data_IF_152681048236
#
_entry.id   IF_152681048236
#
_cell.length_a   1.000
_cell.length_b   1.000
_cell.length_c   1.000
_cell.angle_alpha   90.00
_cell.angle_beta   90.00
_cell.angle_gamma   90.00
#
_symmetry.space_group_name_H-M   'P 1'
#
loop_
_entity.id
_entity.type
_entity.pdbx_description
1 polymer ?
#
# COMPACT_ATOMS: atom_id res chain seq x y z
N UNK A 1 -3.94 11.81 4.87
CA UNK A 1 -5.21 10.35 3.85
C UNK A 1 -6.50 11.08 3.59
N UNK A 2 -7.20 10.01 3.07
CA UNK A 2 -8.74 10.85 2.15
C UNK A 2 -9.64 11.66 3.18
N UNK A 3 -9.35 12.36 4.42
CA UNK A 3 -10.06 12.97 5.09
C UNK A 3 -10.77 14.42 4.31
N UNK A 4 -9.61 14.98 4.07
CA UNK A 4 -9.73 16.14 3.44
C UNK A 4 -11.13 17.28 2.86
N UNK A 5 -11.70 15.82 2.42
CA UNK A 5 -13.46 16.36 2.01
C UNK A 5 -14.44 16.11 2.86
N UNK A 6 -14.19 15.67 4.02
CA UNK A 6 -15.10 15.31 4.97
C UNK A 6 -14.57 15.85 6.07
N UNK A 7 -16.08 16.82 6.52
CA UNK A 7 -16.25 17.51 7.48
C UNK A 7 -15.50 17.10 8.96
N UNK A 8 -14.46 17.30 9.63
CA UNK A 8 -13.87 16.53 11.08
C UNK A 8 -14.28 17.01 12.13
N UNK A 9 -15.89 18.14 12.86
CA UNK A 9 -16.38 18.24 13.34
C UNK A 9 -17.18 17.34 13.36
N UNK A 10 -18.00 16.86 11.89
CA UNK A 10 -18.76 15.84 11.76
C UNK A 10 -18.68 14.49 12.57
N UNK A 11 -17.49 14.36 12.09
CA UNK A 11 -17.00 12.75 12.38
C UNK A 11 -16.09 12.63 13.91
N UNK A 12 -15.95 13.90 14.47
CA UNK A 12 -15.93 13.58 16.11
C UNK A 12 -17.24 13.31 16.73
N UNK A 13 -18.70 13.75 16.21
CA UNK A 13 -19.56 14.34 17.11
C UNK A 13 -20.43 12.74 16.62
N UNK A 14 -19.76 11.92 15.61
CA UNK A 14 -20.41 10.88 15.27
C UNK A 14 -20.63 9.62 16.98
N UNK A 15 -19.44 9.23 17.09
CA UNK A 15 -19.72 8.47 18.53
C UNK A 15 -20.90 8.30 19.31
N UNK A 16 -21.24 9.95 19.68
CA UNK A 16 -22.48 10.41 20.53
C UNK A 16 -23.74 9.69 19.74
N UNK A 17 -23.99 10.07 18.07
CA UNK A 17 -25.16 10.72 17.42
C UNK A 17 -25.38 8.91 16.45
N UNK A 18 -24.72 8.33 16.09
CA UNK A 18 -24.41 7.20 15.43
C UNK A 18 -25.45 6.18 15.43
N UNK A 19 -25.84 5.75 16.42
CA UNK A 19 -26.63 4.79 17.53
C UNK A 19 -27.89 5.78 18.02
N UNK A 20 -28.07 6.80 17.96
CA UNK A 20 -29.05 7.13 18.24
C UNK A 20 -30.83 7.45 17.33
N UNK A 21 -31.89 6.95 17.76
CA UNK A 21 -33.60 6.86 16.56
C UNK A 21 -33.30 8.08 15.59
N UNK A 22 -32.61 8.89 16.39
CA UNK A 22 -33.13 10.42 15.66
C UNK A 22 -32.12 10.97 14.70
N UNK A 23 -31.12 10.23 14.62
CA UNK A 23 -29.92 10.65 13.56
C UNK A 23 -29.63 9.29 12.45
N UNK A 24 -30.48 9.53 11.49
CA UNK A 24 -29.90 8.48 10.36
C UNK A 24 -28.58 9.17 9.67
N UNK A 25 -27.57 8.40 9.62
CA UNK A 25 -25.97 8.66 9.04
C UNK A 25 -25.79 7.77 7.79
N UNK A 26 -26.01 8.32 6.83
CA UNK A 26 -25.81 7.34 5.15
C UNK A 26 -24.52 6.61 5.60
N UNK A 27 -24.50 5.55 4.26
CA UNK A 27 -23.65 4.23 4.15
C UNK A 27 -21.96 5.36 4.22
N UNK A 28 -22.01 6.20 3.33
CA UNK A 28 -20.70 6.91 3.43
C UNK A 28 -19.83 7.01 4.31
N UNK A 29 -20.87 7.94 5.17
CA UNK A 29 -20.32 8.52 6.27
C UNK A 29 -19.81 7.52 7.09
N UNK A 30 -20.94 6.35 7.25
CA UNK A 30 -20.39 5.51 8.35
C UNK A 30 -18.86 4.76 8.17
N UNK A 31 -19.03 4.12 6.71
CA UNK A 31 -17.44 3.75 6.09
C UNK A 31 -16.37 4.51 6.42
N UNK A 32 -16.36 5.84 6.20
CA UNK A 32 -15.29 6.80 6.70
C UNK A 32 -15.30 6.66 8.08
N UNK A 33 -16.20 6.72 9.20
CA UNK A 33 -16.28 6.99 10.28
C UNK A 33 -15.69 5.30 10.84
N UNK A 34 -16.05 4.43 10.44
CA UNK A 34 -15.27 2.87 10.98
C UNK A 34 -14.05 2.57 10.45
N UNK A 35 -13.79 3.27 8.95
CA UNK A 35 -12.16 3.40 8.49
C UNK A 35 -11.30 4.08 9.57
N UNK A 36 -11.88 4.92 10.07
CA UNK A 36 -11.13 5.74 11.15
C UNK A 36 -10.99 4.61 12.51
N UNK A 37 -12.20 4.38 13.09
CA UNK A 37 -11.95 3.68 14.05
C UNK A 37 -10.82 2.33 13.99
N UNK A 38 -10.96 1.54 12.73
CA UNK A 38 -10.14 0.95 12.10
C UNK A 38 -8.66 1.39 12.16
N UNK A 39 -8.11 2.33 11.69
CA UNK A 39 -6.73 3.03 11.60
C UNK A 39 -6.67 3.01 13.37
N UNK A 40 -7.45 4.01 13.96
CA UNK A 40 -6.81 4.13 15.29
C UNK A 40 -6.79 3.08 16.31
N UNK A 41 -7.65 2.42 16.14
CA UNK A 41 -8.02 0.41 16.23
C UNK A 41 -6.09 -0.32 15.98
N UNK A 42 -6.17 -0.31 15.01
CA UNK A 42 -4.53 -0.60 14.51
C UNK A 42 -3.09 0.28 15.39
N UNK A 43 -3.30 1.37 15.51
CA UNK A 43 -2.23 2.68 15.72
C UNK A 43 -2.20 2.03 17.75
N UNK A 44 -3.43 1.88 18.57
CA UNK A 44 -3.17 1.69 19.98
C UNK A 44 -3.01 -0.12 19.88
N UNK A 45 -2.52 -0.58 18.60
CA UNK A 45 -2.32 -2.25 18.92
C UNK A 45 -3.39 -3.17 19.24
N UNK A 46 -4.38 -2.68 18.97
CA UNK A 46 -5.87 -3.04 19.62
C UNK A 46 -6.33 -3.50 20.91
N UNK A 47 -5.66 -2.41 21.47
CA UNK A 47 -5.89 -1.90 23.22
C UNK A 47 -6.18 -2.99 23.82
N UNK A 48 -6.57 -2.60 25.56
CA UNK A 48 -6.35 -3.38 26.40
C UNK A 48 -7.89 -4.35 26.46
N UNK A 49 -8.94 -3.67 25.80
CA UNK A 49 -10.26 -3.94 25.64
C UNK A 49 -10.60 -4.46 24.09
N UNK A 50 -9.94 -4.63 23.39
CA UNK A 50 -9.93 -5.15 22.02
C UNK A 50 -10.35 -6.38 21.87
N UNK A 51 -11.27 -7.26 21.39
CA UNK A 51 -11.78 -8.63 21.25
C UNK A 51 -10.68 -8.62 19.56
N UNK A 52 -10.07 -9.94 19.35
CA UNK A 52 -9.24 -10.25 18.73
C UNK A 52 -9.41 -10.06 17.53
N UNK A 53 -10.55 -10.06 16.75
CA UNK A 53 -11.27 -9.75 16.00
C UNK A 53 -12.07 -8.67 15.45
N UNK A 54 -11.84 -7.56 15.81
CA UNK A 54 -12.45 -6.12 15.39
C UNK A 54 -11.94 -5.54 14.05
N UNK A 55 -10.65 -5.93 13.69
CA UNK A 55 -10.34 -5.61 12.38
C UNK A 55 -10.80 -6.39 11.18
N UNK A 56 -11.50 -7.51 11.52
CA UNK A 56 -12.00 -8.19 10.12
C UNK A 56 -13.34 -8.07 10.73
N UNK A 57 -14.01 -8.02 11.80
CA UNK A 57 -15.78 -6.86 11.60
C UNK A 57 -15.86 -6.01 11.02
N UNK A 58 -14.56 -5.29 11.50
CA UNK A 58 -15.08 -3.76 11.22
C UNK A 58 -15.05 -3.70 9.31
N UNK A 59 -13.98 -4.35 8.48
CA UNK A 59 -14.19 -4.32 7.64
C UNK A 59 -14.74 -5.09 6.70
N UNK A 60 -15.75 -5.90 6.97
CA UNK A 60 -16.97 -7.01 6.74
C UNK A 60 -18.17 -6.16 7.25
N UNK A 61 -18.45 -5.46 8.18
CA UNK A 61 -19.28 -4.47 8.01
C UNK A 61 -19.22 -2.80 7.28
N UNK A 62 -17.74 -2.66 6.83
CA UNK A 62 -18.02 -1.52 5.74
C UNK A 62 -18.24 -1.84 4.67
N UNK A 63 -18.27 -3.55 4.20
CA UNK A 63 -18.23 -4.12 2.75
C UNK A 63 -19.89 -4.24 2.81
N UNK A 64 -20.48 -4.64 3.94
CA UNK A 64 -22.07 -4.60 4.04
C UNK A 64 -22.89 -3.19 3.97
N UNK A 65 -21.84 -2.50 4.49
CA UNK A 65 -22.58 -0.54 4.35
C UNK A 65 -22.42 -0.17 2.50
N UNK A 66 -21.17 -0.90 1.88
CA UNK A 66 -20.66 0.08 0.98
C UNK A 66 -22.14 -0.24 -0.02
N UNK A 67 -22.70 1.12 -0.54
CA UNK A 67 -23.82 0.58 -1.91
C UNK A 67 -22.89 0.99 -3.00
N UNK A 68 -24.24 0.44 -3.96
CA UNK A 68 -23.22 1.08 -5.03
C UNK A 68 -23.00 2.18 -5.93
N UNK A 69 -21.70 2.96 -5.39
CA UNK A 69 -21.55 3.79 -5.99
C UNK A 69 -21.83 4.48 -7.42
N UNK A 70 -21.88 3.26 -8.45
CA UNK A 70 -22.20 3.54 -9.54
C UNK A 70 -23.43 4.46 -9.96
N UNK A 71 -24.52 3.55 -9.28
CA UNK A 71 -26.07 3.77 -9.40
C UNK A 71 -26.04 5.45 -8.56
N UNK A 72 -25.35 6.06 -8.18
CA UNK A 72 -25.97 7.32 -7.20
C UNK A 72 -25.93 8.04 -8.38
N UNK A 73 -27.12 9.11 -8.15
CA UNK A 73 -27.47 10.38 -9.19
C UNK A 73 -26.86 11.23 -8.65
N UNK A 74 -26.49 11.94 -7.34
CA UNK A 74 -25.75 13.00 -6.76
C UNK A 74 -24.72 12.40 -5.93
N UNK A 75 -23.54 12.36 -5.88
CA UNK A 75 -22.00 12.39 -5.55
C UNK A 75 -21.09 13.32 -4.72
N UNK A 76 -20.89 13.09 -3.93
CA UNK A 76 -20.12 13.88 -3.03
C UNK A 76 -18.69 13.28 -2.63
N UNK A 77 -17.86 14.36 -1.68
CA UNK A 77 -16.69 14.19 -1.50
C UNK A 77 -16.63 13.48 -0.04
N UNK A 78 -17.63 12.94 0.30
CA UNK A 78 -18.29 11.67 1.33
C UNK A 78 -18.01 10.32 0.91
N UNK A 79 -18.55 10.09 -0.37
CA UNK A 79 -18.66 9.04 -1.49
C UNK A 79 -17.12 8.36 -1.77
N UNK A 80 -16.79 9.91 -2.32
CA UNK A 80 -15.34 9.20 -2.40
C UNK A 80 -14.51 8.52 -1.61
N UNK A 81 -14.46 9.84 -0.52
CA UNK A 81 -13.68 8.92 0.31
C UNK A 81 -14.51 7.88 0.55
N UNK A 82 -15.25 7.74 1.26
CA UNK A 82 -15.88 5.91 1.42
C UNK A 82 -15.23 4.90 0.84
N UNK A 83 -15.43 5.07 -0.50
CA UNK A 83 -14.66 4.25 -1.66
C UNK A 83 -13.42 4.15 -1.76
N UNK A 84 -12.15 4.84 -1.52
CA UNK A 84 -11.01 4.93 -1.80
C UNK A 84 -10.76 4.39 0.02
N UNK A 85 -11.08 4.59 0.75
CA UNK A 85 -10.97 3.98 2.12
C UNK A 85 -11.54 1.91 2.22
N UNK A 86 -12.89 2.17 1.66
CA UNK A 86 -13.01 0.90 1.32
C UNK A 86 -11.78 0.07 1.17
N UNK A 87 -11.57 0.56 -0.64
CA UNK A 87 -10.13 0.31 -1.18
C UNK A 87 -9.42 -0.36 -0.39
N UNK A 88 -9.02 0.86 0.39
CA UNK A 88 -7.89 0.83 1.24
C UNK A 88 -7.82 -0.67 2.31
N UNK A 89 -8.79 -0.61 3.20
CA UNK A 89 -8.55 -1.58 3.98
C UNK A 89 -8.96 -2.85 3.69
N UNK A 90 -9.77 -2.91 2.32
CA UNK A 90 -9.44 -4.04 1.51
C UNK A 90 -8.10 -4.58 1.36
N UNK A 91 -7.14 -3.78 1.32
CA UNK A 91 -6.15 -4.29 0.80
C UNK A 91 -5.45 -4.78 1.93
N UNK A 92 -5.81 -4.08 2.91
CA UNK A 92 -5.24 -4.43 4.21
C UNK A 92 -5.74 -5.89 5.21
N UNK A 93 -6.73 -6.20 4.56
CA UNK A 93 -7.59 -7.51 5.10
C UNK A 93 -6.75 -8.39 3.65
N UNK A 94 -5.82 -8.07 2.67
CA UNK A 94 -5.30 -9.21 1.61
C UNK A 94 -7.00 -9.78 0.87
N UNK A 95 -7.88 -8.32 0.74
CA UNK A 95 -8.96 -8.72 -0.11
C UNK A 95 -8.71 -7.88 -1.08
N UNK A 96 -8.18 -8.39 -2.34
CA UNK A 96 -7.68 -7.80 -3.59
C UNK A 96 -8.84 -7.85 -4.50
N UNK A 97 -10.00 -8.53 -4.28
CA UNK A 97 -10.97 -8.52 -5.25
C UNK A 97 -11.97 -7.30 -4.99
N UNK A 98 -12.54 -7.20 -3.71
CA UNK A 98 -12.75 -5.78 -2.73
C UNK A 98 -12.09 -4.86 -3.14
N UNK A 99 -10.75 -4.92 -2.80
CA UNK A 99 -9.88 -3.54 -3.07
C UNK A 99 -10.00 -3.06 -4.62
N UNK A 100 -9.69 -3.96 -5.68
CA UNK A 100 -10.14 -3.94 -6.67
C UNK A 100 -11.75 -3.10 -7.33
N UNK A 101 -12.95 -3.66 -6.64
CA UNK A 101 -13.57 -3.34 -7.24
C UNK A 101 -14.12 -1.87 -6.53
N UNK A 102 -13.92 -1.43 -4.88
CA UNK A 102 -13.88 0.09 -4.77
C UNK A 102 -12.72 0.82 -5.42
N UNK A 103 -11.86 0.53 -5.45
CA UNK A 103 -11.06 1.51 -6.23
C UNK A 103 -11.76 1.84 -8.03
N UNK A 104 -12.24 1.02 -8.55
CA UNK A 104 -12.65 1.29 -9.76
C UNK A 104 -14.05 1.80 -9.31
N UNK A 105 -14.70 2.37 -8.62
CA UNK A 105 -15.92 2.96 -7.57
C UNK A 105 -15.69 4.33 -7.40
N UNK A 106 -14.07 4.32 -6.82
CA UNK A 106 -13.50 6.01 -6.23
C UNK A 106 -12.93 6.38 -7.39
N UNK A 107 -12.62 5.38 -9.02
CA UNK A 107 -12.33 6.41 -9.88
C UNK A 107 -13.59 6.99 -10.64
N UNK A 108 -14.63 5.87 -10.85
CA UNK A 108 -15.96 6.31 -11.29
C UNK A 108 -16.31 7.30 -10.49
N UNK A 109 -16.30 7.64 -9.21
CA UNK A 109 -16.94 9.15 -8.85
C UNK A 109 -15.94 10.51 -9.22
N UNK A 110 -14.53 10.11 -8.81
CA UNK A 110 -13.74 11.03 -9.24
C UNK A 110 -14.17 11.31 -10.15
N UNK A 111 -14.31 10.70 -11.48
CA UNK A 111 -14.33 11.55 -12.89
C UNK A 111 -16.10 12.51 -12.85
N UNK A 112 -16.84 11.28 -11.90
CA UNK A 112 -18.21 12.18 -12.08
C UNK A 112 -18.36 13.60 -11.30
N UNK A 113 -17.35 13.97 -10.17
CA UNK A 113 -16.75 15.08 -9.46
C UNK A 113 -16.17 15.86 -10.40
N UNK A 114 -15.08 15.30 -11.52
CA UNK A 114 -14.57 15.83 -12.70
C UNK A 114 -13.52 16.28 -11.57
N UNK A 115 -13.01 15.66 -10.88
CA UNK A 115 -11.33 15.48 -10.08
C UNK A 115 -10.61 15.40 -11.05
N UNK A 116 -10.22 14.22 -11.93
CA UNK A 116 -9.49 14.27 -12.97
C UNK A 116 -9.21 15.44 -14.30
N UNK A 117 -10.13 16.48 -14.50
CA UNK A 117 -9.87 17.35 -15.33
C UNK A 117 -9.76 19.24 -14.40
N UNK A 118 -9.42 18.85 -13.00
CA UNK A 118 -9.94 19.85 -11.74
C UNK A 118 -9.08 21.29 -12.54
N UNK A 119 -8.14 21.15 -12.92
CA UNK A 119 -7.43 22.59 -13.32
C UNK A 119 -8.23 23.20 -14.99
N UNK A 120 -9.06 22.45 -15.44
CA UNK A 120 -9.67 22.97 -16.69
C UNK A 120 -10.68 23.47 -16.30
N UNK A 121 -11.44 22.89 -15.14
CA UNK A 121 -12.69 23.49 -14.60
C UNK A 121 -13.19 23.60 -13.01
N UNK A 122 -12.26 24.35 -12.51
CA UNK A 122 -12.00 24.10 -11.25
C UNK A 122 -13.33 25.08 -10.53
N UNK A 123 -14.16 24.42 -9.40
CA UNK A 123 -14.94 24.82 -8.80
C UNK A 123 -14.89 26.34 -8.32
N UNK A 124 -15.62 27.27 -8.42
CA UNK A 124 -15.62 28.71 -8.34
C UNK A 124 -15.59 28.98 -6.33
N UNK A 125 -16.42 27.73 -5.90
CA UNK A 125 -16.58 27.96 -4.40
C UNK A 125 -15.63 27.03 -4.10
N UNK A 126 -14.92 26.56 -4.59
CA UNK A 126 -13.29 26.14 -3.47
C UNK A 126 -12.92 27.07 -3.38
N UNK A 127 -12.06 26.76 -1.87
CA UNK A 127 -11.24 28.14 -0.83
C UNK A 127 -10.11 26.76 -1.73
N UNK A 128 -8.91 27.73 -1.06
CA UNK A 128 -8.00 27.27 -1.27
C UNK A 128 -7.41 25.82 -0.60
N UNK A 129 -8.19 25.55 0.66
CA UNK A 129 -8.01 24.65 1.25
C UNK A 129 -8.56 23.19 0.34
N UNK A 130 -9.91 23.49 0.02
CA UNK A 130 -10.50 22.38 -0.36
C UNK A 130 -10.15 21.91 -2.02
N UNK A 131 -9.48 22.98 -2.72
CA UNK A 131 -8.92 22.90 -3.86
C UNK A 131 -7.55 21.77 -3.71
N UNK A 132 -6.79 21.93 -2.68
CA UNK A 132 -5.74 21.56 -2.16
C UNK A 132 -6.17 20.26 -1.73
N UNK A 133 -6.66 19.76 -1.18
CA UNK A 133 -7.34 18.54 -0.81
C UNK A 133 -7.55 17.62 -2.17
N UNK A 134 -8.61 18.35 -2.78
CA UNK A 134 -9.07 17.61 -4.34
C UNK A 134 -8.05 16.74 -4.67
N UNK A 135 -6.73 17.76 -4.97
CA UNK A 135 -5.28 17.91 -5.72
C UNK A 135 -4.75 16.73 -5.00
N UNK A 136 -4.92 16.09 -3.61
CA UNK A 136 -4.35 15.23 -2.49
C UNK A 136 -5.27 14.27 -3.40
N UNK A 137 -6.37 14.08 -2.83
CA UNK A 137 -6.97 12.92 -3.24
C UNK A 137 -7.11 12.39 -4.60
N UNK A 138 -6.56 13.33 -5.63
CA UNK A 138 -6.70 12.90 -7.23
C UNK A 138 -5.29 11.81 -7.32
N UNK A 139 -4.20 12.58 -6.47
CA UNK A 139 -3.00 11.88 -6.47
C UNK A 139 -3.08 10.70 -5.94
N UNK A 140 -3.47 10.57 -4.73
CA UNK A 140 -3.56 9.40 -3.71
C UNK A 140 -4.21 8.24 -4.70
N UNK A 141 -5.47 8.76 -5.54
CA UNK A 141 -6.14 7.44 -6.09
C UNK A 141 -4.79 7.19 -7.13
N UNK A 142 -4.67 7.79 -7.92
CA UNK A 142 -3.60 7.85 -9.31
C UNK A 142 -2.63 6.62 -8.90
N UNK A 143 -1.91 6.87 -7.20
CA UNK A 143 -0.83 6.30 -6.58
C UNK A 143 -1.20 4.44 -6.48
N UNK A 144 -2.89 4.25 -5.96
CA UNK A 144 -3.34 3.67 -5.89
C UNK A 144 -3.61 2.81 -7.17
N UNK A 145 -3.92 3.23 -8.53
CA UNK A 145 -3.88 2.47 -9.35
C UNK A 145 -2.24 1.99 -9.89
N UNK A 146 -1.56 2.89 -9.81
CA UNK A 146 -0.30 2.50 -10.27
C UNK A 146 0.04 1.34 -9.62
N UNK A 147 -0.16 1.24 -8.13
CA UNK A 147 0.02 -0.12 -7.17
C UNK A 147 -1.11 -1.40 -8.17
N UNK A 148 -2.38 -1.12 -8.18
CA UNK A 148 -3.17 -2.12 -9.18
C UNK A 148 -2.43 -2.55 -10.22
N UNK A 149 -1.83 -1.71 -11.16
CA UNK A 149 -1.42 -2.09 -12.45
C UNK A 149 -0.05 -2.94 -11.87
N UNK A 150 1.05 -2.34 -11.34
CA UNK A 150 1.91 -3.17 -10.97
C UNK A 150 2.57 -4.40 -10.33
N UNK A 151 1.83 -4.35 -9.45
CA UNK A 151 1.96 -5.55 -8.44
C UNK A 151 0.29 -6.54 -8.81
N UNK A 152 -0.29 -6.28 -9.39
CA UNK A 152 -1.86 -7.43 -9.14
C UNK A 152 -2.38 -7.12 -11.04
N UNK A 153 -1.66 -6.42 -11.63
CA UNK A 153 -1.98 -6.56 -13.02
C UNK A 153 -2.98 -6.32 -13.89
N UNK A 154 -3.33 -5.15 -12.84
CA UNK A 154 -5.25 -4.41 -13.14
C UNK A 154 -4.67 -3.31 -14.86
N UNK A 155 -5.93 -3.93 -15.26
CA UNK A 155 -5.97 -2.36 -16.33
C UNK A 155 -5.82 -0.98 -15.95
N UNK A 156 -5.38 -0.13 -17.06
CA UNK A 156 -5.31 1.07 -16.41
C UNK A 156 -7.23 1.51 -16.44
N UNK A 157 -7.22 2.71 -15.31
CA UNK A 157 -8.60 3.52 -15.18
C UNK A 157 -8.81 4.75 -15.30
N UNK A 158 -8.01 5.68 -14.68
CA UNK A 158 -7.61 7.03 -14.68
C UNK A 158 -6.63 7.43 -15.74
N UNK A 159 -5.41 6.51 -15.30
CA UNK A 159 -4.58 6.29 -16.70
C UNK A 159 -4.61 5.89 -18.24
N UNK A 160 -6.27 5.64 -18.17
CA UNK A 160 -6.72 5.02 -19.45
C UNK A 160 -7.02 6.52 -20.88
N UNK A 161 -7.12 7.73 -19.81
CA UNK A 161 -7.14 8.56 -20.55
C UNK A 161 -6.56 10.03 -19.98
N UNK A 162 -6.44 10.96 -20.62
CA UNK A 162 -5.79 12.28 -20.40
C UNK A 162 -6.19 12.81 -19.19
N UNK A 163 -5.21 12.76 -17.95
CA UNK A 163 -5.94 14.14 -17.01
C UNK A 163 -5.16 15.29 -17.06
N UNK A 164 -5.95 16.74 -16.08
CA UNK A 164 -5.28 17.81 -15.90
C UNK A 164 -5.45 17.98 -14.51
N UNK A 165 -4.56 17.98 -13.55
CA UNK A 165 -4.28 17.65 -12.13
C UNK A 165 -3.14 18.10 -11.67
N UNK A 166 -3.11 19.51 -11.01
CA UNK A 166 -1.88 19.84 -10.60
C UNK A 166 -1.05 19.02 -9.24
N UNK A 167 0.03 19.24 -9.18
CA UNK A 167 0.93 18.49 -7.78
C UNK A 167 -0.03 19.44 -6.65
N UNK A 168 -0.20 18.25 -5.19
CA UNK A 168 -0.76 19.60 -4.20
C UNK A 168 0.62 20.17 -4.11
N UNK A 169 0.82 21.27 -4.18
CA UNK A 169 2.04 22.26 -3.83
C UNK A 169 1.67 22.50 -2.52
N UNK A 170 1.29 23.19 -2.01
CA UNK A 170 0.56 23.25 -0.50
C UNK A 170 0.69 22.35 0.39
N UNK A 171 0.29 21.23 0.10
CA UNK A 171 0.59 19.88 1.08
C UNK A 171 2.02 19.54 1.10
N UNK A 172 2.55 19.69 -0.48
CA UNK A 172 4.00 18.98 -0.25
C UNK A 172 4.69 20.46 0.66
N UNK A 173 4.53 21.42 0.46
CA UNK A 173 5.42 22.42 1.24
C UNK A 173 5.06 22.48 2.31
N UNK A 174 4.22 22.29 3.32
CA UNK A 174 3.81 21.99 4.19
C UNK A 174 5.14 21.03 5.27
N UNK A 175 5.87 20.07 4.19
CA UNK A 175 7.31 19.73 4.61
C UNK A 175 8.20 20.55 5.78
N UNK A 176 7.45 22.24 5.78
CA UNK A 176 8.51 23.48 6.14
C UNK A 176 8.05 23.15 7.77
N UNK A 177 6.74 22.70 7.95
CA UNK A 177 6.44 22.86 9.54
C UNK A 177 6.33 21.54 9.51
N UNK A 178 7.10 21.09 11.05
CA UNK A 178 8.07 20.19 11.66
C UNK A 178 6.87 19.00 12.22
N UNK A 179 5.96 19.64 12.76
CA UNK A 179 4.67 18.37 12.07
C UNK A 179 3.94 18.41 11.30
N UNK A 180 4.58 18.25 10.02
CA UNK A 180 3.68 18.15 8.77
C UNK A 180 5.11 17.43 7.97
N UNK A 181 6.18 17.56 8.46
CA UNK A 181 7.63 16.86 7.35
C UNK A 181 7.53 15.49 7.01
N UNK A 182 6.82 14.79 7.98
CA UNK A 182 6.46 13.15 7.66
C UNK A 182 5.82 12.84 6.69
N UNK A 183 4.35 13.34 6.64
CA UNK A 183 2.90 13.35 5.84
C UNK A 183 3.65 13.95 4.01
N UNK A 184 3.73 15.38 4.13
CA UNK A 184 4.48 16.15 3.55
C UNK A 184 6.17 15.35 2.39
N UNK A 185 6.87 15.13 3.18
CA UNK A 185 7.71 13.80 2.88
C UNK A 185 7.16 12.75 1.71
N UNK A 186 6.23 11.99 2.73
CA UNK A 186 6.03 10.63 1.98
C UNK A 186 5.18 10.88 0.95
N UNK A 187 4.58 12.30 1.09
CA UNK A 187 3.45 12.16 -0.46
C UNK A 187 4.26 12.70 -2.02
N UNK A 188 5.16 13.48 -0.98
CA UNK A 188 6.43 14.26 -1.90
C UNK A 188 7.31 13.06 -3.01
N UNK A 189 7.69 12.27 -1.97
CA UNK A 189 8.43 10.73 -2.47
C UNK A 189 7.18 10.20 -3.42
N UNK A 190 6.13 9.71 -3.01
CA UNK A 190 5.35 8.76 -3.43
C UNK A 190 4.55 9.32 -4.86
N UNK A 191 4.57 10.71 -5.39
CA UNK A 191 4.40 11.07 -5.91
C UNK A 191 5.57 11.25 -6.94
N UNK A 192 6.69 11.58 -6.76
CA UNK A 192 7.36 11.36 -7.71
C UNK A 192 7.75 9.67 -8.33
N UNK A 193 7.53 9.06 -7.17
CA UNK A 193 7.80 7.46 -7.83
C UNK A 193 6.36 7.32 -8.29
N UNK A 194 5.31 7.85 -8.54
CA UNK A 194 4.10 7.44 -9.18
C UNK A 194 4.35 8.19 -10.77
N UNK A 195 5.53 8.80 -10.87
CA UNK A 195 5.98 9.64 -12.23
C UNK A 195 6.72 8.78 -12.92
N UNK A 196 7.69 8.40 -12.32
CA UNK A 196 8.44 6.89 -13.06
C UNK A 196 7.91 6.10 -13.34
N UNK A 197 6.33 5.22 -12.76
CA UNK A 197 5.84 4.10 -13.04
C UNK A 197 4.82 4.83 -14.01
N UNK A 198 4.34 6.09 -14.31
CA UNK A 198 3.73 6.27 -15.12
C UNK A 198 4.56 6.60 -16.64
N UNK A 199 5.62 6.62 -17.06
CA UNK A 199 6.81 6.56 -17.64
C UNK A 199 7.13 5.26 -17.92
N UNK A 200 7.31 4.17 -16.82
CA UNK A 200 7.22 2.58 -17.05
C UNK A 200 5.84 1.52 -17.80
N UNK A 201 4.85 2.71 -17.72
CA UNK A 201 3.65 2.33 -18.22
C UNK A 201 3.55 2.81 -19.63
N UNK A 202 3.95 3.44 -20.27
CA UNK A 202 4.51 4.25 -21.82
C UNK A 202 5.40 3.13 -22.45
N UNK A 203 6.39 2.79 -21.72
CA UNK A 203 7.25 1.79 -22.10
C UNK A 203 6.57 0.67 -22.58
N UNK A 204 6.19 0.05 -21.25
CA UNK A 204 5.27 -1.55 -21.28
C UNK A 204 3.92 -1.67 -22.13
N UNK A 205 3.18 -0.48 -22.05
CA UNK A 205 2.43 -0.65 -22.73
C UNK A 205 2.57 -0.08 -24.55
N UNK A 206 3.75 0.08 -24.41
CA UNK A 206 3.75 0.76 -26.18
C UNK A 206 4.16 -0.70 -26.88
N UNK A 207 3.33 -1.08 -27.51
CA UNK A 207 3.80 -2.37 -28.64
C UNK A 207 4.65 -2.15 -30.12
N UNK A 208 5.07 -1.16 -30.39
CA UNK A 208 6.30 -0.35 -31.16
C UNK A 208 7.47 -0.56 -30.61
N UNK A 209 7.79 -0.53 -29.64
CA UNK A 209 9.12 -0.57 -28.49
C UNK A 209 9.83 -2.10 -29.01
N UNK A 210 10.90 -2.29 -29.26
CA UNK A 210 12.26 -3.13 -29.89
C UNK A 210 12.07 -3.69 -27.82
N UNK A 211 12.40 -4.93 -27.78
CA UNK A 211 12.95 -5.70 -26.62
C UNK A 211 14.14 -4.75 -25.70
N UNK A 212 14.83 -4.19 -26.42
CA UNK A 212 16.29 -3.71 -26.05
C UNK A 212 15.63 -2.27 -25.72
N UNK A 213 14.66 -1.75 -26.37
CA UNK A 213 14.01 -0.50 -25.68
C UNK A 213 13.43 -0.47 -24.57
N UNK A 214 12.81 -1.10 -24.46
CA UNK A 214 11.94 -1.50 -23.20
C UNK A 214 12.86 -1.73 -22.27
N UNK A 215 13.88 -2.46 -22.37
CA UNK A 215 14.89 -2.93 -21.40
C UNK A 215 15.63 -1.76 -20.81
N UNK A 216 16.27 -0.85 -22.01
CA UNK A 216 16.42 0.33 -21.55
C UNK A 216 15.67 1.17 -20.93
N UNK A 217 14.53 1.58 -21.31
CA UNK A 217 13.46 2.08 -20.50
C UNK A 217 12.90 1.87 -19.01
N UNK A 218 13.50 0.81 -18.78
CA UNK A 218 13.08 -0.01 -17.73
C UNK A 218 14.44 0.39 -16.87
N UNK A 219 15.45 0.06 -17.46
CA UNK A 219 16.64 0.06 -16.47
C UNK A 219 16.42 1.91 -15.69
N UNK A 220 16.73 2.81 -16.70
CA UNK A 220 16.38 4.36 -16.63
C UNK A 220 15.11 4.35 -15.24
N UNK A 221 13.85 3.85 -15.46
CA UNK A 221 12.99 3.62 -13.94
C UNK A 221 13.66 3.43 -12.99
N UNK A 222 14.33 2.34 -12.96
CA UNK A 222 15.45 1.43 -11.89
C UNK A 222 16.21 2.79 -11.42
N UNK A 223 17.20 3.33 -12.08
CA UNK A 223 17.67 4.45 -12.01
C UNK A 223 17.63 5.90 -11.05
N UNK A 224 15.95 5.76 -11.52
CA UNK A 224 15.25 7.18 -11.31
C UNK A 224 14.34 6.45 -9.91
N UNK A 225 14.36 5.43 -9.46
CA UNK A 225 14.08 5.46 -8.24
C UNK A 225 14.83 5.12 -7.35
N UNK A 226 16.06 4.41 -7.74
CA UNK A 226 17.39 4.78 -6.72
C UNK A 226 18.00 5.68 -6.22
N UNK A 227 17.39 7.17 -7.32
CA UNK A 227 17.83 8.38 -7.05
C UNK A 227 17.21 9.06 -6.49
N UNK A 228 16.16 8.76 -6.61
CA UNK A 228 14.82 9.25 -5.74
C UNK A 228 14.84 8.65 -3.84
N UNK A 229 15.31 7.44 -4.03
CA UNK A 229 15.43 7.04 -2.46
C UNK A 229 16.52 7.25 -1.91
N UNK A 230 17.79 7.50 -2.52
CA UNK A 230 18.89 8.38 -2.31
C UNK A 230 18.98 10.01 -1.97
N UNK A 231 18.28 10.62 -2.44
CA UNK A 231 18.18 12.01 -2.39
C UNK A 231 16.86 12.36 -0.88
N UNK A 232 16.60 11.45 -0.80
CA UNK A 232 15.22 11.58 0.11
C UNK A 232 15.66 11.00 1.50
N UNK A 233 16.89 10.08 1.90
CA UNK A 233 17.30 9.64 2.77
C UNK A 233 16.70 8.70 3.74
N UNK A 234 15.47 8.35 3.36
CA UNK A 234 13.99 7.29 3.70
C UNK A 234 14.74 6.63 4.80
N UNK A 235 15.57 5.78 4.53
CA UNK A 235 16.35 4.79 5.71
C UNK A 235 17.09 5.42 7.00
N UNK A 236 17.35 6.54 6.83
CA UNK A 236 18.20 7.58 7.82
C UNK A 236 16.58 8.22 8.81
N UNK A 237 15.53 8.28 7.63
CA UNK A 237 14.28 9.25 8.49
C UNK A 237 13.87 8.21 9.44
N UNK A 238 13.67 6.83 8.61
CA UNK A 238 13.20 5.77 9.87
C UNK A 238 13.52 5.45 10.89
N UNK A 239 15.39 5.82 10.94
CA UNK A 239 15.97 5.89 12.27
C UNK A 239 15.66 6.41 13.44
N UNK A 240 15.48 8.00 12.89
CA UNK A 240 15.28 8.79 13.48
C UNK A 240 13.96 9.73 14.11
N UNK A 241 12.81 8.84 13.16
CA UNK A 241 11.65 9.32 13.13
C UNK A 241 11.35 8.44 15.04
N UNK A 242 10.47 9.86 16.05
CA UNK A 242 10.32 9.47 16.92
C UNK A 242 9.25 8.69 17.42
N UNK A 243 8.25 9.45 16.94
CA UNK A 243 6.51 8.73 16.74
C UNK A 243 6.80 7.59 15.88
N UNK A 244 5.89 6.57 16.26
CA UNK A 244 5.73 5.32 15.45
C UNK A 244 4.86 6.00 14.10
N UNK A 245 3.92 6.28 14.05
CA UNK A 245 3.35 7.11 12.90
C UNK A 245 4.41 7.49 11.59
N UNK A 246 4.81 8.48 12.26
CA UNK A 246 6.36 8.75 11.13
C UNK A 246 7.23 7.99 9.92
N UNK A 247 7.63 6.98 11.53
CA UNK A 247 8.42 5.45 10.90
C UNK A 247 7.42 5.08 10.15
N UNK A 248 6.56 4.63 10.47
CA UNK A 248 5.70 3.87 8.98
C UNK A 248 5.21 4.53 7.84
N UNK A 249 5.63 5.90 7.72
CA UNK A 249 5.29 6.62 6.66
C UNK A 249 6.38 6.50 5.85
N UNK A 250 7.04 6.72 6.55
CA UNK A 250 8.59 7.18 5.90
C UNK A 250 9.08 5.01 5.30
N UNK A 251 8.80 4.55 6.15
CA UNK A 251 8.93 2.77 5.85
C UNK A 251 8.37 2.64 4.69
N UNK A 252 6.67 3.04 4.77
CA UNK A 252 5.76 2.73 3.76
C UNK A 252 6.53 3.04 2.36
N UNK A 253 6.82 4.41 2.22
CA UNK A 253 7.30 5.02 0.82
C UNK A 253 8.70 4.24 0.51
N UNK A 254 9.46 3.35 1.41
CA UNK A 254 10.71 3.31 1.43
C UNK A 254 10.68 2.15 0.97
N UNK A 255 10.01 0.79 1.45
CA UNK A 255 9.20 -0.49 0.42
C UNK A 255 8.98 -0.21 -0.72
N UNK A 256 7.96 0.40 -0.61
CA UNK A 256 7.13 0.76 -2.53
C UNK A 256 8.20 0.93 -2.83
N UNK A 257 9.08 2.19 -3.25
CA UNK A 257 9.91 2.35 -4.14
C UNK A 257 11.38 1.04 -4.19
N UNK A 258 11.76 0.19 -3.03
CA UNK A 258 12.53 -1.05 -3.25
C UNK A 258 11.41 -1.93 -4.02
N UNK A 259 10.49 -2.29 -3.75
CA UNK A 259 9.70 -2.92 -4.37
C UNK A 259 9.50 -2.97 -5.59
N UNK A 260 10.04 -1.51 -6.70
CA UNK A 260 9.51 -1.44 -7.69
C UNK A 260 10.61 -1.61 -8.61
N UNK A 261 11.98 -1.54 -7.58
CA UNK A 261 13.13 -1.76 -8.27
C UNK A 261 13.31 -3.18 -8.30
N UNK A 262 12.48 -4.10 -7.37
CA UNK A 262 12.72 -5.71 -7.42
C UNK A 262 11.82 -5.62 -8.90
N UNK A 263 10.65 -5.27 -8.97
CA UNK A 263 9.81 -5.33 -9.91
C UNK A 263 10.27 -5.35 -11.90
N UNK A 264 10.85 -4.38 -11.41
CA UNK A 264 11.90 -3.93 -12.92
C UNK A 264 12.85 -4.40 -13.13
N UNK A 265 13.87 -4.94 -12.12
CA UNK A 265 14.96 -5.54 -12.93
C UNK A 265 14.55 -7.42 -12.71
N UNK A 266 13.43 -7.86 -12.21
CA UNK A 266 12.72 -8.78 -12.72
C UNK A 266 12.21 -9.00 -14.02
N UNK A 267 11.53 -7.74 -14.35
CA UNK A 267 10.97 -7.83 -15.87
C UNK A 267 12.66 -7.24 -16.87
N UNK A 268 13.67 -6.98 -16.60
CA UNK A 268 14.39 -6.95 -17.35
C UNK A 268 15.49 -8.34 -17.28
N UNK A 269 15.20 -8.71 -16.63
CA UNK A 269 16.27 -10.19 -16.28
C UNK A 269 14.96 -11.14 -17.13
N UNK A 270 13.81 -11.01 -17.11
CA UNK A 270 12.94 -11.88 -17.93
C UNK A 270 12.77 -11.64 -19.44
N UNK A 271 13.08 -10.13 -19.86
CA UNK A 271 13.67 -9.86 -21.08
C UNK A 271 14.94 -10.20 -21.56
N UNK A 272 16.11 -10.50 -21.02
CA UNK A 272 17.40 -10.30 -21.46
C UNK A 272 17.70 -11.87 -21.68
N UNK A 273 17.26 -12.64 -20.96
CA UNK A 273 17.61 -14.33 -20.50
C UNK A 273 19.18 -13.76 -19.20
N UNK A 274 19.06 -12.74 -18.49
CA UNK A 274 20.13 -12.94 -17.61
C UNK A 274 19.58 -13.16 -16.39
N UNK A 275 20.73 -13.92 -15.70
CA UNK A 275 20.77 -14.76 -14.19
C UNK A 275 19.98 -13.58 -13.37
N UNK A 276 19.68 -13.56 -11.83
CA UNK A 276 18.99 -12.45 -10.97
C UNK A 276 20.10 -11.78 -10.78
N UNK A 277 19.51 -10.48 -10.94
CA UNK A 277 19.72 -9.07 -10.63
C UNK A 277 20.43 -9.34 -9.40
N UNK A 278 21.19 -8.24 -8.97
CA UNK A 278 22.05 -8.21 -7.48
C UNK A 278 21.93 -6.91 -6.93
N UNK A 279 20.57 -6.04 -7.70
CA UNK A 279 19.81 -5.21 -7.11
C UNK A 279 18.48 -5.43 -6.31
N UNK A 280 18.28 -6.54 -7.34
CA UNK A 280 16.80 -7.10 -7.13
C UNK A 280 16.93 -8.16 -5.99
N UNK A 281 18.46 -8.44 -5.52
CA UNK A 281 18.06 -8.99 -4.26
C UNK A 281 18.58 -8.26 -3.27
N UNK A 282 19.41 -7.17 -3.25
CA UNK A 282 19.57 -6.19 -2.15
C UNK A 282 18.53 -5.72 -1.90
N UNK A 283 17.62 -5.16 -2.50
CA UNK A 283 16.18 -4.38 -2.57
C UNK A 283 15.28 -5.24 -1.80
N UNK A 284 15.04 -6.84 -2.48
CA UNK A 284 14.28 -7.57 -1.77
C UNK A 284 14.93 -7.66 -0.29
N UNK A 285 15.96 -8.00 0.49
CA UNK A 285 16.06 -7.62 1.56
C UNK A 285 16.37 -6.71 2.45
N UNK A 286 16.19 -5.29 1.90
CA UNK A 286 15.98 -4.44 2.52
C UNK A 286 14.29 -4.15 2.30
N UNK A 287 13.79 -4.39 1.65
CA UNK A 287 11.83 -4.46 1.85
C UNK A 287 11.76 -5.31 3.38
N UNK A 288 11.79 -6.58 3.24
CA UNK A 288 12.14 -7.55 4.64
C UNK A 288 12.59 -6.99 5.91
N UNK A 289 14.17 -6.42 5.58
CA UNK A 289 14.28 -6.20 6.52
C UNK A 289 13.88 -4.43 7.37
N UNK A 290 13.30 -3.49 6.43
CA UNK A 290 12.70 -1.94 7.16
C UNK A 290 11.55 -3.04 8.05
N UNK A 291 10.76 -4.20 7.05
CA UNK A 291 9.73 -4.78 7.87
C UNK A 291 9.80 -4.94 8.83
N UNK A 292 10.74 -5.70 9.16
CA UNK A 292 11.72 -6.63 10.64
C UNK A 292 11.62 -5.41 11.52
N UNK A 293 12.31 -4.31 11.21
CA UNK A 293 13.16 -3.40 11.81
C UNK A 293 11.79 -2.34 12.11
N UNK A 294 11.27 -2.20 11.56
CA UNK A 294 9.48 -1.30 11.86
C UNK A 294 8.84 -2.10 13.12
N UNK A 295 8.89 -3.14 12.89
CA UNK A 295 7.73 -4.20 13.60
C UNK A 295 8.93 -3.73 14.73
N UNK A 296 9.95 -4.41 15.07
CA UNK A 296 11.17 -4.42 16.24
C UNK A 296 11.01 -2.91 17.02
N UNK A 297 11.11 -2.10 16.14
CA UNK A 297 11.18 -0.21 16.69
C UNK A 297 9.24 -0.39 17.82
N UNK A 298 8.72 -0.71 17.30
CA UNK A 298 7.50 -1.09 17.99
C UNK A 298 7.11 -1.81 19.18
N UNK A 299 7.76 -2.80 19.41
CA UNK A 299 7.98 -3.42 20.22
C UNK A 299 8.82 -2.88 21.54
N UNK A 300 9.58 -1.78 21.23
CA UNK A 300 10.42 -1.02 22.44
C UNK A 300 9.77 -0.03 22.80
N UNK A 301 8.69 0.58 22.12
CA UNK A 301 8.00 1.57 22.64
C UNK A 301 7.03 1.86 23.11
N UNK A 302 6.73 0.57 23.99
CA UNK A 302 5.30 -0.10 24.29
C UNK A 302 4.12 0.05 23.80
N UNK A 303 4.11 0.26 22.53
CA UNK A 303 3.07 0.24 21.52
C UNK A 303 2.34 -1.51 20.98
N UNK A 304 1.59 -1.58 21.26
CA UNK A 304 1.26 -3.26 20.55
C UNK A 304 0.92 -3.22 19.46
N UNK A 305 0.94 -1.97 18.22
CA UNK A 305 1.10 -2.08 17.17
C UNK A 305 2.24 -3.00 16.36
N UNK A 306 2.65 -3.46 16.70
CA UNK A 306 4.28 -4.56 16.22
C UNK A 306 3.25 -5.49 14.90
N UNK A 307 2.60 -6.22 15.32
CA UNK A 307 1.46 -7.33 15.13
C UNK A 307 0.11 -6.51 13.89
N UNK A 308 -0.61 -5.67 14.34
CA UNK A 308 -1.30 -4.72 13.39
C UNK A 308 -0.82 -3.98 12.33
N UNK A 309 -0.02 -3.20 12.90
CA UNK A 309 1.36 -2.01 12.02
C UNK A 309 1.40 -3.65 10.86
N UNK A 310 2.23 -4.09 11.10
CA UNK A 310 2.91 -5.04 9.82
C UNK A 310 2.55 -5.19 8.92
N UNK A 311 1.22 -5.94 9.27
CA UNK A 311 0.27 -6.34 8.59
C UNK A 311 0.15 -5.47 6.96
N UNK A 312 -0.44 -3.78 7.76
CA UNK A 312 -0.38 -2.88 6.51
C UNK A 312 0.34 -2.61 5.89
N UNK A 313 1.71 -2.97 6.21
CA UNK A 313 3.09 -2.86 4.97
C UNK A 313 2.92 -3.79 4.23
N UNK A 314 2.75 -5.10 4.57
CA UNK A 314 2.84 -6.46 4.04
C UNK A 314 2.05 -6.81 3.52
N UNK A 315 0.12 -6.18 3.29
CA UNK A 315 -0.56 -6.38 2.53
C UNK A 315 -0.77 -6.46 1.31
N UNK A 316 0.39 -5.14 1.12
CA UNK A 316 -0.21 -4.63 -0.56
C UNK A 316 1.01 -5.08 -1.63
N UNK A 317 2.36 -4.96 -1.70
CA UNK A 317 3.62 -5.12 -2.55
C UNK A 317 4.97 -5.93 -1.78
N UNK A 318 5.07 -5.77 -0.25
CA UNK A 318 6.33 -6.56 0.16
C UNK A 318 6.95 -8.20 -0.79
N UNK A 319 5.06 -8.91 -1.27
CA UNK A 319 4.96 -10.12 -0.97
C UNK A 319 5.79 -9.96 -2.63
N UNK A 320 5.83 -9.73 -3.35
CA UNK A 320 6.97 -9.64 -4.35
C UNK A 320 8.92 -9.78 -4.09
N UNK A 321 9.11 -9.00 -2.85
CA UNK A 321 10.33 -9.37 -2.87
C UNK A 321 10.20 -10.68 -2.07
N UNK A 322 9.49 -10.99 -1.27
CA UNK A 322 9.39 -12.21 -0.62
C UNK A 322 10.10 -13.37 -1.09
N UNK A 323 8.81 -13.64 -2.42
CA UNK A 323 9.28 -14.79 -3.40
C UNK A 323 10.34 -14.53 -4.28
N UNK A 324 10.43 -13.48 -4.46
CA UNK A 324 11.98 -13.30 -5.17
C UNK A 324 13.29 -13.61 -4.83
N UNK A 325 13.05 -13.84 -3.26
CA UNK A 325 14.52 -14.29 -2.24
C UNK A 325 14.27 -15.94 -1.89
N UNK A 326 12.92 -16.09 -2.15
CA UNK A 326 12.76 -17.61 -1.73
C UNK A 326 12.83 -18.42 -3.11
N UNK A 327 12.26 -17.95 -4.24
CA UNK A 327 12.95 -18.87 -5.28
C UNK A 327 14.12 -18.65 -5.88
N UNK A 328 15.59 -17.77 -5.22
CA UNK A 328 17.25 -17.18 -5.04
C UNK A 328 17.45 -18.99 -4.57
N UNK A 329 16.57 -18.86 -2.97
CA UNK A 329 17.27 -20.21 -2.25
C UNK A 329 17.03 -21.32 -2.68
N UNK A 330 15.61 -21.48 -3.29
CA UNK A 330 15.44 -22.65 -4.03
C UNK A 330 16.25 -23.11 -4.99
N UNK A 331 17.05 -21.85 -5.65
CA UNK A 331 17.92 -22.13 -7.06
C UNK A 331 19.08 -22.49 -6.49
N UNK A 332 19.76 -21.88 -5.06
CA UNK A 332 20.95 -21.94 -4.65
C UNK A 332 21.62 -23.50 -4.29
N UNK A 333 22.73 -23.86 -4.91
CA UNK A 333 23.16 -24.90 -4.72
C UNK A 333 24.27 -24.87 -4.09
N UNK A 334 24.42 -23.97 -3.58
CA UNK A 334 26.57 -23.75 -2.56
C UNK A 334 26.19 -23.41 -1.12
N UNK A 335 24.89 -23.09 -0.82
CA UNK A 335 24.05 -23.02 0.54
C UNK A 335 24.61 -21.91 1.61
N UNK A 336 25.35 -21.33 0.88
CA UNK A 336 25.78 -20.27 2.37
C UNK A 336 25.39 -18.67 2.59
N UNK A 337 24.90 -18.27 0.83
CA UNK A 337 24.22 -17.05 0.73
C UNK A 337 22.69 -17.30 1.36
N UNK A 338 22.59 -18.73 0.78
CA UNK A 338 20.89 -18.92 1.24
C UNK A 338 20.44 -18.70 2.48
N UNK A 339 20.98 -19.42 3.67
CA UNK A 339 21.18 -19.59 5.32
C UNK A 339 20.37 -17.73 5.93
N UNK A 340 21.32 -16.71 5.45
CA UNK A 340 20.51 -15.42 5.99
C UNK A 340 19.46 -15.30 5.40
N UNK A 341 19.36 -14.91 4.06
CA UNK A 341 18.23 -14.56 3.38
C UNK A 341 16.71 -15.58 3.93
N UNK A 342 16.81 -17.25 4.38
CA UNK A 342 16.09 -17.75 4.93
C UNK A 342 15.74 -17.24 6.39
N UNK A 343 16.60 -17.30 6.94
CA UNK A 343 16.25 -16.45 8.08
C UNK A 343 15.30 -14.98 8.35
N UNK A 344 16.04 -14.07 7.28
CA UNK A 344 15.10 -13.16 6.85
C UNK A 344 13.63 -13.36 6.34
N UNK A 345 12.89 -14.44 5.56
CA UNK A 345 11.93 -14.74 5.20
C UNK A 345 11.12 -15.32 6.15
N UNK A 346 11.99 -16.39 7.29
CA UNK A 346 11.51 -17.05 8.56
C UNK A 346 10.73 -16.21 9.07
N UNK A 347 11.75 -15.23 9.50
CA UNK A 347 11.68 -13.82 10.69
C UNK A 347 10.24 -13.00 10.12
N UNK A 348 10.31 -13.13 8.60
CA UNK A 348 9.05 -12.20 8.04
C UNK A 348 7.90 -13.25 7.58
N UNK A 349 7.56 -14.44 7.58
CA UNK A 349 6.97 -14.52 8.23
C UNK A 349 6.04 -15.38 8.93
N UNK A 350 7.07 -15.09 9.83
CA UNK A 350 6.31 -15.34 11.70
C UNK A 350 5.19 -14.19 11.94
N UNK A 351 6.26 -12.28 11.87
CA UNK A 351 5.48 -11.68 11.96
C UNK A 351 4.30 -11.61 11.01
N UNK A 352 4.44 -11.62 9.86
CA UNK A 352 3.10 -11.79 8.86
C UNK A 352 1.61 -12.76 9.75
N UNK A 353 2.22 -13.85 10.43
CA UNK A 353 1.18 -14.71 11.02
C UNK A 353 0.71 -14.46 12.55
N UNK A 354 1.47 -13.57 12.99
CA UNK A 354 0.91 -13.18 14.32
C UNK A 354 0.18 -12.30 13.80
N UNK A 355 0.70 -11.39 13.07
CA UNK A 355 0.00 -10.12 12.64
C UNK A 355 -1.45 -10.34 12.13
N UNK A 356 -1.83 -11.56 10.89
CA UNK A 356 -2.87 -11.97 10.70
C UNK A 356 -3.99 -12.52 11.95
N UNK A 357 -3.00 -13.46 13.36
CA UNK A 357 -3.58 -13.63 13.91
C UNK A 357 -3.84 -12.71 15.09
N UNK A 358 -3.35 -11.67 14.89
CA UNK A 358 -3.81 -10.49 16.04
C UNK A 358 -4.97 -9.56 15.25
N UNK A 359 -4.91 -9.93 14.06
CA UNK A 359 -6.49 -8.73 13.17
C UNK A 359 -7.44 -9.90 13.24
N UNK A 360 -7.51 -10.83 13.64
CA UNK A 360 -8.71 -11.84 13.54
C UNK A 360 -9.00 -12.56 11.97
N UNK A 361 -8.20 -11.74 11.46
CA UNK A 361 -7.93 -12.48 9.99
C UNK A 361 -8.34 -13.84 9.24
N UNK A 362 -9.34 -14.70 9.90
CA UNK A 362 -9.34 -16.56 9.91
C UNK A 362 -9.41 -16.51 8.55
N UNK A 363 -9.90 -15.98 7.69
CA UNK A 363 -9.80 -16.22 6.20
C UNK A 363 -8.53 -16.12 5.27
N UNK A 364 -7.76 -15.12 5.99
CA UNK A 364 -6.08 -15.48 5.57
C UNK A 364 -5.16 -16.23 6.53
N UNK A 365 -5.98 -16.98 7.35
CA UNK A 365 -4.79 -17.79 8.16
C UNK A 365 -3.90 -18.92 7.83
N UNK A 366 -4.60 -19.72 6.44
CA UNK A 366 -4.55 -20.79 5.99
C UNK A 366 -3.20 -20.13 5.39
N UNK A 367 -3.15 -19.04 4.74
CA UNK A 367 -1.99 -18.47 3.57
C UNK A 367 -0.86 -17.81 4.46
N UNK A 368 -1.18 -17.28 5.53
CA UNK A 368 -0.15 -16.96 6.22
C UNK A 368 0.57 -18.27 7.32
N UNK A 369 -0.04 -18.95 7.53
CA UNK A 369 0.43 -20.67 7.77
C UNK A 369 1.27 -21.40 6.73
N UNK A 370 0.97 -21.02 5.69
CA UNK A 370 1.60 -21.66 4.56
C UNK A 370 2.95 -20.73 4.20
N UNK A 371 2.96 -19.50 3.89
CA UNK A 371 3.95 -18.81 4.46
C UNK A 371 5.36 -18.98 4.69
N UNK A 372 4.69 -19.02 6.39
CA UNK A 372 5.51 -19.86 8.04
C UNK A 372 6.11 -20.87 7.26
N UNK A 373 5.46 -22.15 7.16
CA UNK A 373 5.90 -23.43 6.67
C UNK A 373 6.69 -23.55 5.93
N UNK A 374 6.57 -22.84 4.45
CA UNK A 374 7.36 -23.27 3.29
C UNK A 374 8.71 -22.30 3.93
N UNK A 375 9.13 -21.75 4.58
CA UNK A 375 10.19 -21.01 5.14
C UNK A 375 10.91 -21.73 6.43
N UNK A 376 10.43 -22.40 6.81
CA UNK A 376 10.97 -23.51 7.86
C UNK A 376 11.95 -24.39 6.99
N UNK A 377 12.99 -24.93 7.82
CA UNK A 377 13.81 -25.76 7.27
C UNK A 377 12.99 -27.10 6.73
N UNK A 378 12.11 -27.70 7.48
CA UNK A 378 11.39 -28.86 7.30
C UNK A 378 10.81 -28.63 5.47
N UNK A 379 10.31 -27.32 5.75
CA UNK A 379 9.28 -26.43 4.38
C UNK A 379 10.23 -26.49 3.01
N UNK A 380 11.12 -26.12 3.62
CA UNK A 380 12.43 -25.77 2.32
C UNK A 380 13.11 -27.23 1.79
N UNK A 381 13.12 -28.01 2.57
CA UNK A 381 13.93 -29.68 1.87
C UNK A 381 13.20 -30.43 2.70
N UNK A 382 11.90 -30.60 2.77
CA UNK A 382 10.93 -31.69 2.58
C UNK A 382 9.62 -32.07 1.70
N UNK A 383 9.76 -33.03 0.71
CA UNK A 383 9.95 -33.91 0.99
C UNK A 383 10.96 -34.62 -0.39
N UNK A 384 12.23 -35.13 -0.10
CA UNK A 384 12.91 -35.36 -0.68
C UNK A 384 12.55 -37.03 -0.73
N UNK A 385 11.47 -37.35 -1.54
CA UNK A 385 10.76 -38.39 -2.40
C UNK A 385 10.09 -39.58 -1.22
N UNK A 386 9.42 -40.35 -1.85
CA UNK A 386 9.38 -41.51 -2.15
C UNK A 386 9.08 -41.08 -3.86
N UNK A 387 9.63 -42.68 -4.17
CA UNK A 387 9.49 -42.65 -6.23
C UNK A 387 7.89 -43.00 -6.37
N UNK A 388 7.65 -42.13 -7.37
CA UNK A 388 6.59 -42.79 -8.24
C UNK A 388 7.32 -43.13 -9.43
N UNK A 389 7.58 -44.44 -9.33
CA UNK A 389 7.51 -44.93 -10.44
C UNK A 389 6.84 -44.70 -11.46
N UNK A 390 7.71 -44.28 -13.13
CA UNK A 390 6.65 -44.39 -14.44
C UNK A 390 5.58 -43.28 -14.47
#
# INVERSE_FOLDING_TARGET
MFVGLVDGHALKALPDVIHTPQVHVGPSLQIVYYFLVFQGWTFIGGGPAGHRSWGSRIYKYCLELAPDWTQLEDVSGIDFTAASFLSWIAVENFDRKNAWKAHCQASHLAFKMGLDQYEQHPDPDDDGWVAENKRVMFWQLLFSECTFRIFYNKPAIITAQPWHVNLPTKAIAAAKDKSDASMATSLMVSTRLSLVILESFSILDNGDLTLAQVRQGLDKCVQDVVGILSDWKLGESINDAGPSIERWLYADVYIYGHSLIVFWERKIGELGHSGPSQMAIESSRIVLGTILKVSDGDVHQDHNMIYTGSVALISFYPMLAFFHLYNLILSDVDGETSELDARLLESFAHIMLQGVRARGLDDVMPFAESIYQMTTKDGRFGNASPAMSL
#
